data_IF_154842984294
#
_entry.id   IF_154842984294
#
_cell.length_a   1.000
_cell.length_b   1.000
_cell.length_c   1.000
_cell.angle_alpha   90.00
_cell.angle_beta   90.00
_cell.angle_gamma   90.00
#
_symmetry.space_group_name_H-M   'P 1'
#
loop_
_entity.id
_entity.type
_entity.pdbx_description
1 polymer ?
#
# COMPACT_ATOMS: atom_id res chain seq x y z
N UNK A 1 9.77 2.04 12.33
CA UNK A 1 9.82 3.80 12.12
C UNK A 1 8.45 4.28 11.53
N UNK A 2 7.80 4.06 11.13
CA UNK A 2 6.05 4.62 10.80
C UNK A 2 5.29 4.75 12.35
N UNK A 3 5.25 3.75 13.11
CA UNK A 3 5.27 4.03 14.21
C UNK A 3 5.53 5.60 15.40
N UNK A 4 6.93 6.13 14.86
CA UNK A 4 7.34 7.52 15.69
C UNK A 4 6.55 8.58 15.34
N UNK A 5 6.41 8.44 14.05
CA UNK A 5 4.96 9.61 13.50
C UNK A 5 3.82 9.48 13.68
N UNK A 6 3.04 8.07 14.16
CA UNK A 6 1.48 8.35 14.52
C UNK A 6 1.30 8.92 15.95
N UNK A 7 0.17 9.93 15.42
CA UNK A 7 -0.48 10.76 16.63
C UNK A 7 -1.37 9.84 17.30
N UNK A 8 -1.65 8.48 16.86
CA UNK A 8 -2.93 7.78 17.93
C UNK A 8 -2.91 6.63 17.17
N UNK A 9 -4.03 6.05 16.77
CA UNK A 9 -4.71 3.94 16.74
C UNK A 9 -3.58 3.83 15.65
N UNK A 10 -3.44 3.07 15.33
CA UNK A 10 -2.38 2.42 14.40
C UNK A 10 -2.98 0.88 14.21
N UNK A 11 -2.94 0.69 12.76
CA UNK A 11 -3.65 -0.65 12.23
C UNK A 11 -2.76 -0.87 11.15
N UNK A 12 -2.65 -2.52 10.92
CA UNK A 12 -1.66 -3.30 10.32
C UNK A 12 -2.16 -4.66 9.63
N UNK A 13 -2.27 -4.89 8.43
CA UNK A 13 -2.92 -5.98 7.12
C UNK A 13 -1.59 -6.97 8.14
N UNK A 14 -1.63 -8.57 8.14
CA UNK A 14 -0.41 -9.13 7.69
C UNK A 14 -0.08 -9.27 6.38
N UNK A 15 1.21 -9.16 6.42
CA UNK A 15 2.02 -9.34 5.67
C UNK A 15 1.58 -10.62 4.48
N UNK A 16 1.08 -10.27 2.96
CA UNK A 16 1.04 -10.67 1.95
C UNK A 16 2.32 -10.89 1.10
N UNK A 17 2.73 -12.67 1.14
CA UNK A 17 3.32 -12.55 -0.47
C UNK A 17 2.69 -13.14 -1.59
N UNK A 18 3.07 -12.36 -2.18
CA UNK A 18 2.38 -12.14 -3.63
C UNK A 18 4.02 -12.77 -4.97
N UNK A 19 3.47 -13.49 -6.09
CA UNK A 19 4.31 -13.45 -6.79
C UNK A 19 4.84 -12.46 -7.39
N UNK A 20 6.48 -12.49 -7.87
CA UNK A 20 7.25 -11.34 -8.87
C UNK A 20 6.16 -10.49 -10.01
N UNK A 21 5.83 -9.52 -10.14
CA UNK A 21 5.56 -9.38 -11.32
C UNK A 21 7.02 -8.27 -12.18
N UNK A 22 7.03 -9.15 -13.17
CA UNK A 22 8.68 -8.77 -13.88
C UNK A 22 9.69 -10.14 -14.65
N UNK A 23 10.81 -9.65 -14.97
CA UNK A 23 11.77 -10.55 -15.60
C UNK A 23 11.74 -11.60 -13.98
N UNK A 24 11.90 -13.01 -14.99
CA UNK A 24 12.20 -14.37 -14.74
C UNK A 24 13.46 -14.27 -13.43
N UNK A 25 13.59 -14.95 -12.55
CA UNK A 25 14.46 -14.54 -11.46
C UNK A 25 14.59 -13.90 -9.88
N UNK A 26 13.33 -12.83 -10.59
CA UNK A 26 13.45 -12.29 -9.11
C UNK A 26 12.44 -13.26 -8.19
N UNK A 27 12.77 -12.56 -6.47
CA UNK A 27 11.98 -13.01 -5.68
C UNK A 27 10.81 -12.67 -5.53
N UNK A 28 9.98 -13.15 -4.41
CA UNK A 28 8.37 -12.66 -4.01
C UNK A 28 8.68 -11.10 -4.04
N UNK A 29 7.32 -10.76 -4.20
CA UNK A 29 7.46 -9.24 -2.91
C UNK A 29 6.04 -9.70 -2.13
N UNK A 30 6.76 -8.89 -1.21
CA UNK A 30 5.86 -8.69 0.32
C UNK A 30 5.39 -7.29 0.84
N UNK A 31 3.79 -7.38 0.48
CA UNK A 31 2.85 -6.40 0.62
C UNK A 31 2.09 -6.61 1.84
N UNK A 32 1.90 -5.16 2.38
CA UNK A 32 1.51 -5.05 4.04
C UNK A 32 0.69 -3.36 3.35
N UNK A 33 -0.45 -3.35 4.16
CA UNK A 33 -1.50 -1.71 4.33
C UNK A 33 -1.35 -1.65 6.16
N UNK A 34 -0.99 0.36 6.26
CA UNK A 34 -1.05 0.60 7.68
C UNK A 34 -1.62 1.72 7.43
N UNK A 35 -2.57 1.68 8.99
CA UNK A 35 -3.17 2.71 8.81
C UNK A 35 -2.78 3.11 10.40
N UNK A 36 -2.86 4.88 10.23
CA UNK A 36 -2.97 5.44 11.52
C UNK A 36 -3.10 6.86 11.52
N UNK A 37 -3.19 7.64 12.74
CA UNK A 37 -3.23 8.95 12.70
C UNK A 37 -2.25 9.63 12.25
N UNK A 38 -1.87 10.75 11.69
CA UNK A 38 -0.94 11.69 11.83
C UNK A 38 -1.52 13.09 11.26
N UNK A 39 -0.56 14.21 11.97
CA UNK A 39 -1.04 15.57 12.65
C UNK A 39 -0.68 16.67 11.53
N UNK A 40 0.31 15.62 10.54
CA UNK A 40 1.21 17.04 9.87
C UNK A 40 0.17 16.89 8.27
N UNK A 41 0.71 17.78 7.16
CA UNK A 41 0.33 17.89 5.62
C UNK A 41 0.62 16.00 5.27
N UNK A 42 -0.23 16.20 3.95
CA UNK A 42 0.23 14.76 2.99
C UNK A 42 1.58 15.11 2.36
N UNK A 43 1.90 16.34 1.94
CA UNK A 43 2.77 16.43 1.24
C UNK A 43 4.24 16.16 2.41
N UNK A 44 3.84 16.44 4.12
CA UNK A 44 4.95 15.96 4.96
C UNK A 44 5.05 14.58 4.73
N UNK A 45 4.18 14.03 5.09
CA UNK A 45 3.98 12.55 5.10
C UNK A 45 4.76 11.77 3.68
N UNK A 46 4.34 12.39 2.35
CA UNK A 46 5.25 11.64 1.36
C UNK A 46 6.46 11.63 1.52
N UNK A 47 6.92 12.94 1.98
CA UNK A 47 8.69 13.37 2.34
C UNK A 47 8.98 12.42 3.37
N UNK A 48 8.39 12.38 4.37
CA UNK A 48 8.90 11.44 5.36
C UNK A 48 8.77 9.76 4.98
N UNK A 49 7.77 9.49 3.82
CA UNK A 49 8.19 8.16 3.50
C UNK A 49 9.04 7.83 2.53
N UNK A 50 9.73 8.70 1.49
CA UNK A 50 10.54 8.85 0.82
C UNK A 50 12.02 8.75 1.43
N UNK A 51 12.05 9.63 2.65
CA UNK A 51 13.29 9.65 3.63
C UNK A 51 13.25 8.36 4.57
N UNK A 52 12.44 7.76 4.52
CA UNK A 52 12.42 6.27 5.35
C UNK A 52 12.72 5.11 3.83
N UNK A 53 12.36 5.18 2.89
CA UNK A 53 12.77 4.19 2.04
C UNK A 53 14.50 4.16 1.17
N UNK A 54 14.56 5.65 1.81
CA UNK A 54 16.25 5.53 1.51
C UNK A 54 16.84 5.43 2.50
N UNK A 55 16.67 5.16 4.04
CA UNK A 55 16.93 4.61 5.09
C UNK A 55 17.24 3.00 5.35
N UNK A 56 16.13 2.68 4.72
CA UNK A 56 15.75 1.39 4.50
C UNK A 56 16.72 0.17 3.35
N UNK A 57 17.37 1.18 2.67
CA UNK A 57 18.39 0.98 1.74
C UNK A 57 17.43 0.94 -0.22
N UNK A 58 16.92 1.48 0.28
CA UNK A 58 16.30 1.92 -1.28
C UNK A 58 17.31 2.32 -2.36
N UNK A 59 17.95 1.86 -3.08
CA UNK A 59 18.76 2.41 -4.32
C UNK A 59 18.09 2.68 -5.52
N UNK A 60 18.78 3.56 -6.05
CA UNK A 60 18.22 3.60 -7.66
C UNK A 60 18.54 2.98 -8.41
N UNK A 61 18.15 1.98 -8.60
CA UNK A 61 18.23 1.42 -9.88
C UNK A 61 17.91 1.68 -11.38
N UNK A 62 16.83 2.58 -11.62
CA UNK A 62 15.96 2.99 -12.39
C UNK A 62 14.15 2.05 -12.38
N UNK A 63 13.95 1.74 -13.63
CA UNK A 63 12.33 1.37 -13.82
C UNK A 63 12.44 -0.10 -13.59
N UNK A 64 11.55 -0.66 -12.86
CA UNK A 64 11.21 -2.49 -13.06
C UNK A 64 12.01 -3.57 -12.47
N UNK A 65 13.20 -3.11 -11.63
CA UNK A 65 14.11 -3.32 -10.68
C UNK A 65 13.65 -3.81 -9.59
N UNK A 66 14.01 -5.13 -9.15
CA UNK A 66 13.68 -5.71 -7.64
C UNK A 66 13.74 -4.15 -6.81
N UNK A 67 13.30 -3.78 -5.52
CA UNK A 67 13.51 -2.75 -5.03
C UNK A 67 13.51 -3.67 -3.56
N UNK A 68 14.39 -3.21 -2.89
CA UNK A 68 14.35 -3.34 -1.30
C UNK A 68 13.41 -2.69 -0.26
N UNK A 69 12.89 -1.97 -0.37
CA UNK A 69 11.30 -1.22 -0.25
C UNK A 69 10.75 -0.09 -0.82
N UNK A 70 9.24 -0.33 -0.88
CA UNK A 70 8.62 0.96 -1.79
C UNK A 70 7.32 1.13 -0.78
N UNK A 71 7.13 2.62 -0.13
CA UNK A 71 6.00 2.95 0.40
C UNK A 71 5.22 4.26 -0.34
N UNK A 72 4.25 3.44 -0.60
CA UNK A 72 3.21 4.18 -1.55
C UNK A 72 1.75 4.75 -0.36
N UNK A 73 1.80 6.35 -0.53
CA UNK A 73 0.80 6.72 0.53
C UNK A 73 -0.48 6.72 -0.64
N UNK A 74 -1.46 5.73 0.22
CA UNK A 74 -2.54 5.26 -0.32
C UNK A 74 -3.69 6.56 -0.58
N UNK A 75 -3.93 7.14 1.03
CA UNK A 75 -5.20 7.14 1.14
C UNK A 75 -4.26 8.80 2.40
N UNK A 76 -4.87 9.86 2.36
CA UNK A 76 -4.63 11.09 3.13
C UNK A 76 -6.41 11.67 3.93
N UNK A 77 -6.83 10.82 4.66
CA UNK A 77 -7.93 11.21 5.22
C UNK A 77 -9.32 11.12 3.98
N UNK A 78 -10.34 11.94 3.65
CA UNK A 78 -10.81 12.66 2.74
C UNK A 78 -10.32 13.43 1.70
N UNK A 79 -9.06 13.59 1.97
CA UNK A 79 -8.80 14.53 0.47
C UNK A 79 -8.30 13.82 -0.90
N UNK A 80 -8.16 14.97 -1.63
CA UNK A 80 -8.05 14.37 -3.29
C UNK A 80 -6.79 15.49 -3.34
N UNK A 81 -5.91 15.27 -4.20
CA UNK A 81 -4.88 16.19 -4.58
C UNK A 81 -4.30 15.72 -6.27
N UNK A 82 -4.23 16.17 -7.12
CA UNK A 82 -4.35 15.90 -8.45
C UNK A 82 -2.75 17.01 -8.59
N UNK A 83 -1.13 16.13 -8.82
CA UNK A 83 -0.51 17.18 -9.08
C UNK A 83 0.86 16.72 -8.47
N UNK A 84 1.84 17.07 -8.34
CA UNK A 84 2.79 16.64 -7.58
C UNK A 84 3.15 15.59 -6.46
N UNK A 85 1.92 15.53 -5.89
CA UNK A 85 1.53 14.45 -5.15
C UNK A 85 0.13 14.29 -5.15
N UNK A 86 -0.22 12.76 -5.66
CA UNK A 86 -1.36 12.13 -6.16
C UNK A 86 -1.90 11.82 -5.00
N UNK A 87 -3.28 12.13 -4.43
CA UNK A 87 -4.14 11.26 -3.08
C UNK A 87 -5.40 11.02 -4.13
N UNK A 88 -6.17 10.07 -4.06
CA UNK A 88 -5.97 8.82 -3.71
C UNK A 88 -4.99 8.11 -4.39
N UNK A 89 -3.59 7.60 -4.21
CA UNK A 89 -3.23 6.88 -4.98
C UNK A 89 -3.69 6.28 -6.32
N UNK A 90 -3.41 6.15 -7.13
CA UNK A 90 -3.99 6.71 -8.84
C UNK A 90 -4.16 4.92 -9.22
N UNK A 91 -3.61 4.22 -8.58
CA UNK A 91 -3.79 2.51 -9.05
C UNK A 91 -4.00 1.76 -7.53
N UNK A 92 -5.30 2.22 -7.02
CA UNK A 92 -5.45 1.50 -5.56
C UNK A 92 -6.48 0.68 -6.47
N UNK A 93 -7.32 0.83 -7.25
CA UNK A 93 -7.82 0.33 -7.89
C UNK A 93 -7.74 -0.73 -8.66
N UNK A 94 -6.91 -0.40 -8.97
CA UNK A 94 -6.33 -1.70 -9.84
C UNK A 94 -5.04 -2.93 -9.36
N UNK A 95 -5.01 -2.85 -8.38
CA UNK A 95 -4.16 -3.77 -7.54
C UNK A 95 -4.52 -4.60 -6.07
N UNK A 96 -5.34 -6.09 -6.61
CA UNK A 96 -5.27 -6.28 -5.55
C UNK A 96 -4.37 -6.57 -4.13
N UNK A 97 -2.91 -6.57 -4.94
CA UNK A 97 -1.87 -6.38 -3.56
C UNK A 97 -2.07 -5.03 -2.97
N UNK A 98 -2.96 -4.33 -3.51
CA UNK A 98 -3.01 -2.98 -2.44
C UNK A 98 -4.81 -3.61 -1.76
N UNK A 99 -5.64 -3.55 -2.51
CA UNK A 99 -6.98 -4.30 -2.08
C UNK A 99 -7.29 -4.85 -1.07
N UNK A 100 -6.49 -6.03 -1.35
CA UNK A 100 -6.65 -7.32 -0.45
C UNK A 100 -6.08 -6.93 1.02
N UNK A 101 -5.11 -6.19 1.43
CA UNK A 101 -4.86 -5.94 2.73
C UNK A 101 -5.44 -5.04 2.81
N UNK A 102 -5.88 -4.09 2.40
CA UNK A 102 -6.38 -2.82 2.92
C UNK A 102 -8.01 -3.15 3.30
N UNK A 103 -8.67 -4.21 2.80
CA UNK A 103 -9.86 -4.64 3.21
C UNK A 103 -9.70 -5.26 4.57
N UNK A 104 -8.29 -5.75 4.91
CA UNK A 104 -8.21 -6.45 6.11
C UNK A 104 -8.58 -5.63 7.26
N UNK A 105 -8.37 -4.31 7.10
CA UNK A 105 -8.19 -3.33 8.28
C UNK A 105 -9.23 -2.29 7.67
N UNK A 106 -9.79 -2.25 6.41
CA UNK A 106 -10.34 -0.61 6.81
C UNK A 106 -11.48 -1.22 5.19
N UNK A 107 -12.50 -2.30 5.54
CA UNK A 107 -13.27 -2.59 4.66
C UNK A 107 -14.50 -1.61 4.37
N UNK A 108 -14.89 -1.40 4.79
CA UNK A 108 -16.07 -0.29 4.88
C UNK A 108 -15.24 1.55 4.66
N UNK A 109 -14.28 1.69 4.78
CA UNK A 109 -13.45 2.96 4.10
C UNK A 109 -13.95 3.45 2.33
N UNK A 110 -14.53 4.72 2.44
CA UNK A 110 -15.59 5.31 1.28
C UNK A 110 -14.03 5.87 0.43
N UNK A 111 -13.37 5.21 -0.76
CA UNK A 111 -12.80 6.01 -1.43
C UNK A 111 -13.22 7.14 -1.85
N UNK A 112 -12.35 8.68 -2.05
CA UNK A 112 -13.18 9.75 -2.32
C UNK A 112 -12.88 9.79 -3.78
N UNK A 113 -12.39 9.28 -4.44
CA UNK A 113 -12.32 9.70 -5.84
C UNK A 113 -13.98 8.74 -6.78
N UNK A 114 -14.38 7.46 -6.31
CA UNK A 114 -15.10 6.65 -6.87
C UNK A 114 -16.22 6.37 -5.72
N UNK A 115 -16.50 7.17 -4.60
CA UNK A 115 -17.51 6.78 -3.86
C UNK A 115 -17.88 5.56 -3.25
N UNK A 116 -16.76 4.49 -3.58
CA UNK A 116 -17.41 3.00 -3.57
C UNK A 116 -16.17 2.87 -2.23
N UNK A 117 -16.26 1.82 -1.13
CA UNK A 117 -16.12 1.12 -0.31
C UNK A 117 -14.62 0.46 -0.61
N UNK A 118 -13.93 0.21 0.25
CA UNK A 118 -13.07 -0.69 -0.34
C UNK A 118 -13.65 -2.04 -0.49
N UNK A 119 -14.42 -3.23 -0.07
CA UNK A 119 -14.76 -4.10 -0.20
C UNK A 119 -15.96 -4.31 -1.51
N UNK A 120 -16.12 -3.14 -2.00
CA UNK A 120 -17.06 -3.02 -3.41
C UNK A 120 -15.82 -2.45 -4.37
N UNK A 121 -14.71 -1.82 -3.72
CA UNK A 121 -13.76 -2.16 -5.08
C UNK A 121 -12.85 -3.66 -5.35
N UNK A 122 -12.54 -3.87 -4.28
CA UNK A 122 -11.75 -5.16 -4.04
C UNK A 122 -12.76 -6.47 -4.83
N UNK A 123 -14.06 -6.54 -4.80
CA UNK A 123 -15.39 -7.58 -4.82
C UNK A 123 -15.44 -7.14 -6.86
N UNK A 124 -15.47 -5.43 -7.28
CA UNK A 124 -15.42 -5.64 -8.87
C UNK A 124 -13.88 -6.00 -9.51
N UNK A 125 -12.53 -5.59 -8.77
CA UNK A 125 -11.36 -5.87 -8.96
C UNK A 125 -11.23 -8.11 -9.24
N UNK A 126 -11.77 -8.45 -8.15
CA UNK A 126 -11.58 -9.90 -8.54
C UNK A 126 -12.56 -10.75 -9.39
N UNK A 127 -13.64 -9.62 -9.77
CA UNK A 127 -14.64 -10.11 -10.56
C UNK A 127 -13.99 -9.67 -12.01
N UNK A 128 -13.13 -8.82 -12.23
CA UNK A 128 -12.40 -8.85 -13.86
C UNK A 128 -11.29 -9.24 -13.84
N UNK A 129 -10.46 -9.73 -12.70
CA UNK A 129 -9.49 -10.29 -12.95
C UNK A 129 -8.91 -11.74 -12.60
N UNK A 130 -10.13 -12.18 -11.78
CA UNK A 130 -9.83 -13.11 -10.90
C UNK A 130 -9.37 -12.82 -9.27
N UNK A 131 -8.84 -14.22 -8.70
CA UNK A 131 -8.03 -14.03 -7.23
C UNK A 131 -6.91 -13.87 -8.01
N UNK A 132 -6.41 -13.68 -7.64
CA UNK A 132 -4.29 -13.42 -7.29
C UNK A 132 -4.26 -14.68 -6.17
N UNK A 133 -3.06 -15.26 -6.66
CA UNK A 133 -2.57 -16.11 -5.21
C UNK A 133 -1.62 -15.31 -3.98
N UNK A 134 -2.40 -15.12 -3.57
CA UNK A 134 -1.53 -14.72 -1.93
C UNK A 134 -1.52 -15.75 -1.04
N UNK A 135 -0.11 -15.51 -0.71
CA UNK A 135 0.10 -16.56 1.14
C UNK A 135 0.56 -15.33 2.10
N UNK A 136 -0.44 -15.64 3.40
CA UNK A 136 -0.29 -14.36 4.19
C UNK A 136 1.01 -15.18 5.39
N UNK A 137 2.24 -14.16 5.74
CA UNK A 137 3.16 -14.61 6.35
C UNK A 137 3.11 -14.64 7.81
N UNK A 138 3.04 -14.88 8.68
CA UNK A 138 2.99 -15.40 10.06
C UNK A 138 3.89 -15.77 10.12
N UNK A 139 4.55 -15.06 11.35
CA UNK A 139 5.84 -14.99 12.21
C UNK A 139 6.19 -16.12 12.87
N UNK A 140 5.73 -17.49 12.28
CA UNK A 140 5.97 -18.94 12.58
C UNK A 140 6.58 -19.76 11.90
N UNK A 141 7.00 -19.26 10.45
CA UNK A 141 8.12 -19.70 9.50
C UNK A 141 9.77 -19.29 10.20
N UNK A 142 10.54 -19.78 10.58
CA UNK A 142 11.80 -20.32 10.83
C UNK A 142 12.99 -19.33 9.63
#
# INVERSE_FOLDING_TARGET
MLKKVSSGEWQESPVYETAPVGPEGQGPYFNQVVSFLYSGTAEQLLYYLKGSEFILGRKDRGHWNSREIDLDLLYFGGQTCEGRLIVPHSQITNRQFVLVPLNDIAPDWVDPKTGLTVGSMLASLLEKEGKSAFRVITSEEP
#
